data_IF_654042495901
#
_entry.id   IF_654042495901
#
_cell.length_a   1.000
_cell.length_b   1.000
_cell.length_c   1.000
_cell.angle_alpha   90.00
_cell.angle_beta   90.00
_cell.angle_gamma   90.00
#
_symmetry.space_group_name_H-M   'P 1'
#
loop_
_entity.id
_entity.type
_entity.pdbx_description
1 polymer ?
#
# COMPACT_ATOMS: atom_id res chain seq x y z
N UNK A 1 27.11 3.83 -19.78
CA UNK A 1 25.42 3.45 -19.36
C UNK A 1 24.79 3.26 -18.02
N UNK A 2 23.69 4.54 -18.08
CA UNK A 2 22.79 4.30 -16.99
C UNK A 2 22.93 3.44 -15.75
N UNK A 3 22.70 4.39 -14.65
CA UNK A 3 21.76 3.99 -13.32
C UNK A 3 21.61 5.16 -12.79
N UNK A 4 20.65 6.23 -13.00
CA UNK A 4 20.11 6.74 -11.99
C UNK A 4 19.39 6.00 -11.23
N UNK A 5 19.62 5.68 -10.32
CA UNK A 5 18.89 5.07 -9.31
C UNK A 5 17.86 6.17 -8.44
N UNK A 6 17.36 6.68 -9.02
CA UNK A 6 16.01 7.49 -8.90
C UNK A 6 15.81 7.20 -7.60
N UNK A 7 15.64 7.80 -6.35
CA UNK A 7 15.23 7.32 -5.33
C UNK A 7 13.33 6.74 -6.07
N UNK A 8 12.89 5.86 -5.96
CA UNK A 8 11.67 5.74 -5.97
C UNK A 8 11.12 6.91 -4.56
N UNK A 9 11.27 8.28 -5.27
CA UNK A 9 9.87 8.55 -4.47
C UNK A 9 8.82 8.63 -4.42
N UNK A 10 8.28 6.91 -3.41
CA UNK A 10 6.85 7.15 -3.44
C UNK A 10 6.31 7.70 -3.35
N UNK A 11 5.30 8.04 -4.21
CA UNK A 11 4.53 9.19 -4.14
C UNK A 11 3.52 9.42 -2.85
N UNK A 12 2.69 10.67 -3.20
CA UNK A 12 2.09 10.95 -1.92
C UNK A 12 1.29 9.66 -1.87
N UNK A 13 0.81 9.87 -0.34
CA UNK A 13 -0.07 8.55 0.00
C UNK A 13 -1.30 8.67 -0.72
N UNK A 14 -1.81 9.90 -1.18
CA UNK A 14 -2.75 9.97 -2.35
C UNK A 14 -2.60 9.20 -3.47
N UNK A 15 -1.55 9.58 -3.73
CA UNK A 15 -1.04 8.46 -5.42
C UNK A 15 -1.07 7.34 -4.86
N UNK A 16 -0.46 6.89 -4.01
CA UNK A 16 -0.33 5.37 -3.35
C UNK A 16 -1.72 4.82 -3.28
N UNK A 17 -2.92 5.48 -2.89
CA UNK A 17 -4.08 4.98 -2.88
C UNK A 17 -4.22 4.87 -3.88
N UNK A 18 -4.85 5.76 -4.50
CA UNK A 18 -4.71 6.05 -6.13
C UNK A 18 -4.48 4.87 -7.15
N UNK A 19 -3.06 4.22 -6.66
CA UNK A 19 -2.17 3.16 -7.69
C UNK A 19 -3.01 1.86 -7.23
N UNK A 20 -3.01 2.01 -6.07
CA UNK A 20 -3.55 0.52 -4.84
C UNK A 20 -4.83 0.33 -5.74
N UNK A 21 -5.93 1.40 -5.69
CA UNK A 21 -7.69 1.12 -6.12
C UNK A 21 -7.33 0.81 -7.76
N UNK A 22 -6.49 1.42 -8.25
CA UNK A 22 -6.61 1.22 -9.84
C UNK A 22 -5.65 0.10 -10.46
N UNK A 23 -4.74 0.33 -10.17
CA UNK A 23 -3.36 -0.81 -10.64
C UNK A 23 -2.72 -1.28 -9.78
N UNK A 24 -2.79 -2.02 -8.91
CA UNK A 24 -2.80 -2.80 -7.69
C UNK A 24 -1.06 -3.37 -7.81
N UNK A 25 -0.90 -4.53 -9.60
CA UNK A 25 -0.40 -5.03 -9.86
C UNK A 25 1.15 -4.10 -10.06
N UNK A 26 0.59 -2.89 -10.23
CA UNK A 26 1.76 -2.35 -10.59
C UNK A 26 2.74 -1.74 -9.05
N UNK A 27 2.20 -1.67 -8.32
CA UNK A 27 3.20 -1.09 -7.09
C UNK A 27 3.74 -2.33 -6.61
N UNK A 28 4.96 -1.49 -6.60
CA UNK A 28 6.31 -2.04 -6.31
C UNK A 28 6.46 -2.42 -4.21
N UNK A 29 7.37 -3.26 -3.84
CA UNK A 29 7.03 -3.66 -2.72
C UNK A 29 7.29 -2.78 -1.69
N UNK A 30 8.12 -1.45 -2.00
CA UNK A 30 7.90 -0.77 -1.02
C UNK A 30 6.98 0.44 -0.63
N UNK A 31 5.78 0.48 -2.36
CA UNK A 31 4.95 1.37 -2.14
C UNK A 31 3.79 0.60 -1.27
N UNK A 32 3.81 -0.67 -1.53
CA UNK A 32 2.61 -1.69 -0.53
C UNK A 32 3.23 -1.55 0.93
N UNK A 33 4.41 -1.68 1.10
CA UNK A 33 5.14 -1.69 2.64
C UNK A 33 4.21 -0.15 3.28
N UNK A 34 4.72 0.94 2.21
CA UNK A 34 4.59 2.31 2.80
C UNK A 34 2.69 2.42 2.92
N UNK A 35 2.07 1.94 2.15
CA UNK A 35 0.55 2.18 1.77
C UNK A 35 -0.17 1.13 3.31
N UNK A 36 0.78 -0.25 3.70
CA UNK A 36 0.49 -0.92 4.66
C UNK A 36 0.43 0.00 6.19
N UNK A 37 1.50 0.66 6.10
CA UNK A 37 1.99 0.82 7.61
C UNK A 37 1.11 2.43 7.39
N UNK A 38 0.81 2.92 6.44
CA UNK A 38 -0.27 3.71 6.66
C UNK A 38 -1.87 3.58 7.08
N UNK A 39 -2.25 2.13 6.98
CA UNK A 39 -3.66 1.95 7.20
C UNK A 39 -3.37 1.33 8.82
N UNK A 40 -2.36 1.00 9.17
CA UNK A 40 -2.16 0.59 10.46
C UNK A 40 -1.95 1.53 11.06
N UNK A 41 -1.29 3.01 10.89
CA UNK A 41 -1.48 3.97 11.46
C UNK A 41 -2.47 5.13 12.01
N UNK A 42 -3.42 4.46 11.10
CA UNK A 42 -4.77 5.21 10.50
C UNK A 42 -5.48 4.66 11.54
N UNK A 43 -5.47 3.76 12.09
CA UNK A 43 -5.97 3.44 13.75
C UNK A 43 -7.63 3.11 14.05
N UNK A 44 -8.50 3.85 13.45
CA UNK A 44 -9.89 4.11 13.97
C UNK A 44 -10.43 3.37 13.37
N UNK A 45 -10.40 2.80 12.18
CA UNK A 45 -11.69 1.80 11.47
C UNK A 45 -11.47 0.88 10.57
N UNK A 46 -10.59 0.38 10.67
CA UNK A 46 -9.41 -1.46 9.81
C UNK A 46 -10.30 -2.27 10.54
N UNK A 47 -10.73 -2.91 9.63
CA UNK A 47 -11.24 -4.36 9.78
C UNK A 47 -10.16 -4.87 10.77
N UNK A 48 -10.53 -6.12 11.53
CA UNK A 48 -9.23 -6.86 11.69
C UNK A 48 -8.40 -7.73 10.88
N UNK A 49 -9.18 -8.13 9.70
CA UNK A 49 -8.75 -8.69 8.63
C UNK A 49 -8.25 -7.34 7.54
N UNK A 50 -8.50 -6.35 7.44
CA UNK A 50 -8.06 -5.38 6.82
C UNK A 50 -6.78 -4.71 7.90
N UNK A 51 -6.49 -5.00 9.12
CA UNK A 51 -5.49 -4.74 9.95
C UNK A 51 -4.21 -5.87 9.88
N UNK A 52 -4.62 -7.58 9.67
CA UNK A 52 -3.79 -8.48 9.45
C UNK A 52 -3.49 -8.48 8.04
N UNK A 53 -3.90 -8.24 6.90
CA UNK A 53 -3.39 -8.08 5.73
C UNK A 53 -2.75 -6.35 5.39
N UNK A 54 -2.62 -5.80 6.21
CA UNK A 54 -1.87 -4.33 6.35
C UNK A 54 -0.57 -5.14 6.93
N UNK A 55 -0.69 -6.03 8.04
CA UNK A 55 0.64 -5.95 8.96
C UNK A 55 1.29 -7.48 8.24
N UNK A 56 0.70 -8.22 7.03
CA UNK A 56 1.11 -8.86 6.03
C UNK A 56 2.08 -8.12 5.09
N UNK A 57 1.22 -6.99 4.77
CA UNK A 57 2.22 -5.57 3.39
C UNK A 57 3.14 -5.45 4.03
N UNK A 58 3.15 -5.03 5.85
CA UNK A 58 4.94 -4.03 6.01
C UNK A 58 5.67 -5.47 6.08
N UNK A 59 5.49 -6.51 6.27
CA UNK A 59 6.42 -7.70 6.35
C UNK A 59 7.01 -8.34 5.16
N UNK A 60 5.83 -8.54 4.79
CA UNK A 60 6.29 -9.31 2.92
C UNK A 60 5.42 -8.65 1.64
N UNK A 61 5.93 -7.36 1.92
CA UNK A 61 5.21 -6.92 0.49
C UNK A 61 5.24 -7.34 -0.72
N UNK A 62 6.22 -7.93 -1.41
CA UNK A 62 6.17 -8.65 -2.17
C UNK A 62 5.33 -10.33 -2.52
N UNK A 63 4.77 -10.41 -1.15
CA UNK A 63 3.93 -11.83 -1.21
C UNK A 63 2.76 -11.62 -1.14
N UNK A 64 1.89 -10.05 -1.35
CA UNK A 64 0.59 -9.42 -1.48
C UNK A 64 0.24 -10.01 -2.22
N UNK A 65 -0.62 -9.97 -3.00
CA UNK A 65 -1.78 -10.18 -4.16
C UNK A 65 -2.32 -8.76 -4.55
N UNK A 66 -3.15 -8.66 -5.76
CA UNK A 66 -3.05 -7.38 -6.62
C UNK A 66 -4.85 -7.00 -5.28
N UNK A 67 -5.69 -7.99 -4.75
CA UNK A 67 -6.93 -7.82 -4.01
C UNK A 67 -6.42 -7.34 -2.97
N UNK A 68 -5.70 -7.93 -2.39
CA UNK A 68 -4.68 -7.27 -0.85
C UNK A 68 -4.71 -6.08 -1.18
N UNK A 69 -3.91 -6.10 -1.75
CA UNK A 69 -3.39 -4.64 -1.65
C UNK A 69 -4.39 -3.49 -2.25
N UNK A 70 -5.27 -3.79 -3.09
CA UNK A 70 -6.59 -2.76 -3.78
C UNK A 70 -7.77 -2.89 -2.36
N UNK A 71 -7.97 -3.63 -1.25
CA UNK A 71 -8.57 -3.69 -0.02
C UNK A 71 -8.11 -2.26 0.72
N UNK A 72 -6.41 -2.87 0.74
CA UNK A 72 -5.69 -1.10 1.52
C UNK A 72 -5.54 -0.37 0.89
N UNK A 73 -5.99 0.24 -0.05
CA UNK A 73 -5.94 1.25 -1.19
C UNK A 73 -7.05 1.42 -1.02
N UNK A 74 -8.57 0.87 -0.80
CA UNK A 74 -9.94 1.27 -0.74
C UNK A 74 -10.15 1.65 0.46
N UNK A 75 -9.25 1.22 1.59
CA UNK A 75 -9.58 1.24 3.07
C UNK A 75 -9.01 2.84 3.38
N UNK A 76 -7.66 2.73 2.53
CA UNK A 76 -6.99 4.55 2.77
C UNK A 76 -7.76 5.69 2.00
N UNK A 77 -8.58 5.23 0.96
CA UNK A 77 -9.28 6.33 0.33
C UNK A 77 -10.45 6.41 1.51
N UNK A 78 -11.00 5.40 2.36
CA UNK A 78 -12.11 5.83 2.68
C UNK A 78 -12.69 6.52 3.81
N UNK A 79 -10.67 6.60 4.35
CA UNK A 79 -10.85 7.95 5.32
C UNK A 79 -10.98 9.72 4.79
N UNK A 80 -12.22 9.63 5.27
CA UNK A 80 -12.59 11.22 5.15
C UNK A 80 -12.63 12.13 6.48
#
# INVERSE_FOLDING_TARGET
MKEHRVPHAAGSIHDLVRKATHSPDLMTPAETARLSDHVLKAGEHATEEEQAIARKGTVEPENMNAAEIQLLGRRAAAKK
#
